data_IF_447101138556
#
_entry.id   IF_447101138556
#
_cell.length_a   1.000
_cell.length_b   1.000
_cell.length_c   1.000
_cell.angle_alpha   90.00
_cell.angle_beta   90.00
_cell.angle_gamma   90.00
#
_symmetry.space_group_name_H-M   'P 1'
#
loop_
_entity.id
_entity.type
_entity.pdbx_description
1 polymer ?
#
# COMPACT_ATOMS: atom_id res chain seq x y z
N UNK A 1 -3.01 -43.92 -30.22
CA UNK A 1 -1.61 -44.75 -30.41
C UNK A 1 -1.42 -43.49 -31.08
N UNK A 2 0.64 -43.41 -31.06
CA UNK A 2 1.30 -42.02 -32.21
C UNK A 2 0.97 -40.39 -31.70
N UNK A 3 2.45 -40.52 -31.70
CA UNK A 3 3.79 -39.96 -31.78
C UNK A 3 3.98 -39.21 -33.18
N UNK A 4 4.00 -38.13 -33.35
CA UNK A 4 4.51 -36.93 -34.13
C UNK A 4 4.52 -36.01 -33.49
N UNK A 5 5.37 -34.65 -33.52
CA UNK A 5 6.97 -34.81 -33.94
C UNK A 5 8.23 -34.26 -34.67
N UNK A 6 8.78 -33.35 -35.18
CA UNK A 6 9.45 -32.74 -35.74
C UNK A 6 9.33 -32.73 -37.68
N UNK A 7 10.02 -31.65 -38.02
CA UNK A 7 10.90 -30.45 -38.10
C UNK A 7 11.17 -29.69 -39.30
N UNK A 8 12.45 -28.89 -38.88
CA UNK A 8 12.80 -28.48 -40.47
C UNK A 8 12.22 -26.68 -40.77
N UNK A 9 12.84 -26.02 -41.26
CA UNK A 9 14.96 -25.87 -41.56
C UNK A 9 15.06 -24.48 -42.38
N UNK A 10 16.12 -23.94 -42.05
CA UNK A 10 16.92 -23.35 -43.08
C UNK A 10 16.55 -21.98 -43.85
N UNK A 11 17.41 -21.02 -44.50
CA UNK A 11 17.12 -19.75 -45.65
C UNK A 11 18.10 -20.05 -46.21
N UNK A 12 18.74 -18.73 -46.96
CA UNK A 12 18.89 -17.54 -46.93
C UNK A 12 19.00 -16.69 -48.27
N UNK A 13 19.20 -15.43 -47.68
CA UNK A 13 20.04 -14.66 -49.33
C UNK A 13 18.94 -13.48 -49.53
N UNK A 14 19.91 -12.09 -50.49
CA UNK A 14 19.34 -11.15 -50.77
C UNK A 14 19.49 -9.56 -49.87
N UNK A 15 19.96 -8.17 -50.21
CA UNK A 15 20.87 -7.79 -50.87
C UNK A 15 20.39 -6.78 -51.80
N UNK A 16 21.18 -5.74 -52.09
CA UNK A 16 21.07 -4.62 -52.99
C UNK A 16 20.24 -3.58 -52.57
N UNK A 17 20.60 -2.57 -52.48
CA UNK A 17 21.40 -1.24 -53.16
C UNK A 17 20.68 -0.37 -54.14
N UNK A 18 20.66 1.22 -54.69
CA UNK A 18 21.10 2.03 -53.87
C UNK A 18 20.03 3.64 -53.73
N UNK A 19 20.39 4.62 -52.75
CA UNK A 19 21.54 5.71 -52.82
C UNK A 19 21.54 7.07 -53.85
N UNK A 20 21.24 8.08 -52.90
CA UNK A 20 21.21 9.48 -53.64
C UNK A 20 20.79 10.67 -52.66
N UNK A 21 21.65 11.36 -51.95
CA UNK A 21 22.23 12.93 -51.86
C UNK A 21 21.70 13.79 -52.76
N UNK A 22 21.29 14.94 -51.64
CA UNK A 22 22.11 16.20 -51.71
C UNK A 22 22.39 16.86 -50.98
N UNK A 23 23.24 18.14 -51.20
CA UNK A 23 24.04 18.78 -50.10
C UNK A 23 24.47 20.55 -50.47
N UNK A 24 24.19 21.14 -49.50
CA UNK A 24 25.13 22.57 -49.83
C UNK A 24 25.25 23.31 -48.02
N UNK A 25 26.12 24.36 -48.74
CA UNK A 25 26.29 25.37 -47.72
C UNK A 25 27.24 25.60 -46.64
N UNK A 26 28.59 26.35 -46.91
CA UNK A 26 29.69 27.32 -45.94
C UNK A 26 29.67 28.37 -46.58
N UNK A 27 30.57 29.68 -45.69
CA UNK A 27 31.78 29.98 -45.51
C UNK A 27 31.74 30.55 -44.26
N UNK A 28 32.62 30.87 -43.36
CA UNK A 28 34.52 30.90 -44.06
C UNK A 28 34.82 32.38 -43.66
N UNK A 29 36.19 32.34 -42.52
CA UNK A 29 37.07 33.39 -41.89
C UNK A 29 37.89 32.62 -41.17
N UNK A 30 39.33 33.28 -40.75
CA UNK A 30 40.22 34.26 -41.61
C UNK A 30 41.16 34.56 -40.96
N UNK A 31 42.59 34.16 -41.14
CA UNK A 31 43.72 35.10 -40.96
C UNK A 31 44.66 35.43 -39.88
N UNK A 32 46.08 35.49 -39.93
CA UNK A 32 46.56 36.05 -38.96
C UNK A 32 47.56 34.45 -37.65
N UNK A 33 48.11 34.61 -37.41
CA UNK A 33 49.69 34.49 -38.38
C UNK A 33 50.97 33.56 -37.20
N UNK A 34 51.92 32.74 -38.38
CA UNK A 34 53.13 32.53 -37.17
C UNK A 34 53.78 33.70 -36.63
N UNK A 35 54.67 34.02 -35.84
CA UNK A 35 55.57 34.87 -35.77
C UNK A 35 56.06 34.23 -33.94
N UNK A 36 57.11 34.82 -33.41
CA UNK A 36 57.96 34.83 -32.71
C UNK A 36 58.09 33.31 -31.37
N UNK A 37 59.12 32.39 -32.24
CA UNK A 37 59.57 31.16 -31.33
C UNK A 37 60.28 32.21 -30.03
N UNK A 38 60.12 31.27 -28.93
CA UNK A 38 61.21 31.53 -27.88
C UNK A 38 61.02 30.42 -26.44
N UNK A 39 61.62 29.55 -25.64
CA UNK A 39 61.54 28.60 -24.85
C UNK A 39 61.94 29.19 -23.37
N UNK A 40 61.48 28.17 -22.34
CA UNK A 40 62.20 29.01 -21.04
C UNK A 40 61.15 28.83 -19.76
N UNK A 41 60.75 27.55 -19.75
CA UNK A 41 59.93 27.44 -18.16
C UNK A 41 61.28 27.07 -16.83
N UNK A 42 60.39 28.10 -16.15
CA UNK A 42 61.77 28.19 -14.71
C UNK A 42 60.72 29.22 -13.67
N UNK A 43 60.04 28.21 -13.13
CA UNK A 43 60.16 28.48 -11.40
C UNK A 43 59.79 29.76 -10.65
N UNK A 44 58.96 29.44 -9.45
CA UNK A 44 58.61 29.38 -8.05
C UNK A 44 57.96 30.87 -7.44
N UNK A 45 57.27 29.79 -6.46
CA UNK A 45 56.57 30.81 -5.14
C UNK A 45 55.46 31.59 -5.02
N UNK A 46 54.48 31.28 -4.33
CA UNK A 46 53.93 30.93 -3.12
C UNK A 46 52.79 31.88 -2.35
N UNK A 47 51.44 31.14 -2.22
CA UNK A 47 50.78 31.51 -0.92
C UNK A 47 49.72 30.23 -0.65
N UNK A 48 49.48 30.14 0.98
CA UNK A 48 48.73 29.67 1.25
C UNK A 48 47.45 29.62 1.09
N UNK A 49 46.63 28.58 2.64
CA UNK A 49 45.00 29.29 2.75
C UNK A 49 43.84 28.11 2.53
N UNK A 50 43.83 27.14 1.94
CA UNK A 50 42.93 26.40 1.62
C UNK A 50 42.62 25.13 2.55
N UNK A 51 41.39 25.23 3.39
CA UNK A 51 41.72 24.17 4.63
C UNK A 51 40.74 23.09 3.75
N UNK A 52 42.07 22.07 2.93
CA UNK A 52 41.45 20.95 2.52
C UNK A 52 40.55 19.80 3.03
N UNK A 53 39.34 19.26 2.55
CA UNK A 53 38.87 18.09 3.30
C UNK A 53 39.89 17.34 3.07
N UNK A 54 40.12 15.81 4.40
CA UNK A 54 40.30 14.97 4.42
C UNK A 54 40.71 14.26 2.61
N UNK A 55 41.91 13.98 2.55
CA UNK A 55 42.73 13.63 1.26
C UNK A 55 42.03 12.06 1.17
N UNK A 56 41.31 11.56 -0.01
CA UNK A 56 40.67 10.77 -0.49
C UNK A 56 41.62 9.44 -0.32
N UNK A 57 41.60 8.13 0.45
CA UNK A 57 42.55 7.17 0.49
C UNK A 57 42.99 6.76 -1.09
N UNK A 58 44.31 6.83 -1.10
CA UNK A 58 44.64 6.07 -2.68
C UNK A 58 44.41 4.47 -1.96
N UNK A 59 43.69 3.50 -2.62
CA UNK A 59 43.44 2.27 -2.51
C UNK A 59 44.13 1.48 -3.12
N UNK A 60 44.78 0.31 -3.28
CA UNK A 60 45.34 -0.11 -3.96
C UNK A 60 44.69 -0.32 -5.99
N UNK A 61 45.48 -0.54 -6.74
CA UNK A 61 44.72 -0.51 -7.75
C UNK A 61 43.89 -1.72 -7.79
N UNK A 62 42.99 -1.30 -8.60
CA UNK A 62 41.24 -2.26 -8.94
C UNK A 62 40.78 -2.83 -7.59
N UNK A 63 41.12 -1.86 -6.44
CA UNK A 63 39.82 -1.83 -5.27
C UNK A 63 39.56 -0.37 -4.95
N UNK A 64 38.00 -0.43 -4.95
CA UNK A 64 37.19 0.60 -4.54
C UNK A 64 36.96 1.47 -3.24
N UNK A 65 36.85 2.59 -2.96
CA UNK A 65 35.96 3.18 -1.80
C UNK A 65 34.65 1.81 -0.82
N UNK A 66 33.86 1.62 -1.99
CA UNK A 66 32.73 1.15 -1.92
C UNK A 66 33.26 -0.56 -1.81
N UNK A 67 32.57 -1.22 -0.54
CA UNK A 67 32.77 -2.38 -0.25
C UNK A 67 31.96 -3.76 -1.46
N UNK A 68 32.85 -4.77 -1.60
CA UNK A 68 32.56 -5.43 -2.64
C UNK A 68 30.90 -6.03 -2.41
N UNK A 69 29.47 -6.18 -3.13
CA UNK A 69 28.43 -6.82 -2.31
C UNK A 69 28.41 -8.28 -2.01
N UNK A 70 29.79 -8.88 -2.45
CA UNK A 70 29.82 -10.54 -1.54
C UNK A 70 30.50 -10.23 -0.52
N UNK A 71 31.20 -8.96 0.16
CA UNK A 71 31.73 -8.99 1.52
C UNK A 71 30.71 -7.85 2.38
N UNK A 72 29.79 -7.64 1.61
CA UNK A 72 28.31 -6.27 2.57
C UNK A 72 28.20 -6.71 3.81
N UNK A 73 28.77 -8.01 4.32
CA UNK A 73 28.75 -8.85 5.38
C UNK A 73 29.25 -8.43 6.57
N UNK A 74 30.40 -7.59 6.43
CA UNK A 74 31.50 -7.41 6.86
C UNK A 74 30.41 -5.45 7.84
N UNK A 75 29.98 -4.76 7.19
CA UNK A 75 29.05 -3.72 7.53
C UNK A 75 28.40 -4.03 9.02
N UNK A 76 28.31 -2.80 9.97
CA UNK A 76 27.62 -2.77 11.09
C UNK A 76 28.94 -4.21 12.21
N UNK A 77 30.18 -5.02 11.82
CA UNK A 77 30.56 -4.96 12.91
C UNK A 77 31.78 -4.88 13.70
N UNK A 78 31.62 -5.86 14.37
CA UNK A 78 32.87 -5.10 15.79
C UNK A 78 33.68 -6.21 16.61
N UNK A 79 35.30 -5.84 15.79
CA UNK A 79 36.12 -6.69 16.01
C UNK A 79 36.66 -6.48 17.36
N UNK A 80 37.79 -7.22 17.42
CA UNK A 80 38.65 -6.94 18.53
C UNK A 80 40.16 -7.06 17.90
N UNK A 81 40.57 -5.41 18.06
CA UNK A 81 42.13 -5.46 17.74
C UNK A 81 42.95 -6.00 18.28
N UNK A 82 43.77 -7.16 17.52
CA UNK A 82 44.79 -8.02 18.46
C UNK A 82 44.16 -8.71 19.51
N UNK A 83 45.28 -9.11 20.55
CA UNK A 83 44.62 -9.52 21.62
C UNK A 83 44.67 -8.53 22.58
N UNK A 84 44.89 -7.31 22.16
CA UNK A 84 44.87 -5.74 23.35
C UNK A 84 44.07 -5.69 23.84
N UNK A 85 42.61 -5.77 23.56
CA UNK A 85 41.51 -5.26 24.31
C UNK A 85 40.55 -4.56 23.78
N UNK A 86 41.64 -3.66 22.71
CA UNK A 86 41.00 -2.41 21.50
C UNK A 86 39.82 -3.26 21.21
N UNK A 87 38.42 -2.62 20.73
CA UNK A 87 37.49 -3.04 19.26
C UNK A 87 37.52 -2.12 18.12
N UNK A 88 37.56 -2.28 17.06
CA UNK A 88 37.15 -1.96 15.95
C UNK A 88 35.82 -2.01 14.96
N UNK A 89 35.19 -1.06 15.20
CA UNK A 89 33.87 -1.27 14.55
C UNK A 89 33.75 -0.73 12.34
N UNK A 90 33.05 -1.61 12.07
CA UNK A 90 32.96 -1.21 10.09
C UNK A 90 31.57 -0.71 10.16
N UNK A 91 31.65 0.53 9.67
CA UNK A 91 30.82 1.24 9.22
C UNK A 91 29.89 1.06 8.03
N UNK A 92 29.04 1.35 8.08
CA UNK A 92 28.06 0.94 6.51
C UNK A 92 28.70 2.04 5.24
N UNK A 93 28.90 2.98 5.68
CA UNK A 93 29.82 3.81 4.64
C UNK A 93 30.97 3.81 4.65
N UNK A 94 32.11 2.78 4.65
CA UNK A 94 33.32 2.64 4.79
C UNK A 94 34.42 3.57 5.51
N UNK A 95 33.71 3.75 6.49
CA UNK A 95 34.11 4.41 7.48
C UNK A 95 34.57 3.64 8.85
N UNK A 96 35.70 3.61 10.03
CA UNK A 96 36.12 2.65 11.00
C UNK A 96 35.87 3.89 12.14
N UNK A 97 35.36 3.12 13.13
CA UNK A 97 35.12 3.72 14.50
C UNK A 97 35.93 2.49 15.13
N UNK A 98 37.22 3.45 15.73
CA UNK A 98 37.97 2.92 17.15
C UNK A 98 38.27 4.14 17.89
N UNK A 99 39.29 2.99 19.46
CA UNK A 99 39.17 3.92 20.15
C UNK A 99 40.75 4.23 19.96
N UNK A 100 41.39 4.86 18.65
CA UNK A 100 43.24 5.05 18.57
C UNK A 100 42.82 6.47 18.05
N UNK A 101 43.34 6.91 18.49
CA UNK A 101 44.21 8.54 18.61
C UNK A 101 44.91 8.51 16.91
N UNK A 102 45.39 7.79 16.46
CA UNK A 102 45.29 7.89 15.04
C UNK A 102 44.55 7.85 14.06
N UNK A 103 43.16 7.76 14.45
CA UNK A 103 42.01 7.54 13.41
C UNK A 103 41.34 8.79 13.49
N UNK A 104 41.37 9.69 14.00
CA UNK A 104 40.64 10.79 14.72
C UNK A 104 40.21 11.73 13.12
N UNK A 105 40.79 11.32 11.85
CA UNK A 105 40.89 12.18 10.75
C UNK A 105 40.34 11.24 9.65
N UNK A 106 39.64 9.82 9.99
CA UNK A 106 38.57 9.61 8.86
C UNK A 106 39.32 8.11 8.51
N UNK A 107 39.69 6.88 9.75
CA UNK A 107 40.17 5.89 9.02
C UNK A 107 38.81 4.86 8.11
N UNK A 108 38.94 4.12 6.88
CA UNK A 108 38.71 3.96 5.94
C UNK A 108 38.62 2.43 6.15
N UNK A 109 37.46 1.44 5.14
CA UNK A 109 37.72 0.04 5.14
C UNK A 109 37.14 -0.33 4.01
N UNK A 110 37.36 -1.08 2.75
CA UNK A 110 36.86 -1.89 1.75
C UNK A 110 37.00 -3.02 1.89
N UNK A 111 36.11 -3.84 0.89
CA UNK A 111 36.50 -5.02 1.17
C UNK A 111 36.44 -6.26 -0.42
N UNK A 112 37.28 -6.29 -0.49
CA UNK A 112 37.39 -6.98 -2.56
C UNK A 112 37.99 -8.27 -2.34
N UNK A 113 37.35 -9.30 -3.67
CA UNK A 113 38.15 -10.50 -3.55
C UNK A 113 38.62 -11.45 -2.81
N UNK A 114 38.29 -11.50 -1.44
CA UNK A 114 38.95 -12.35 -0.44
C UNK A 114 39.93 -11.83 0.48
N UNK A 115 39.51 -10.24 0.04
CA UNK A 115 40.21 -9.51 0.96
C UNK A 115 39.31 -8.27 2.00
N UNK A 116 39.81 -8.08 2.90
CA UNK A 116 39.61 -6.71 3.89
C UNK A 116 40.56 -5.90 3.88
N UNK A 117 40.62 -4.32 3.27
CA UNK A 117 41.52 -3.49 3.34
C UNK A 117 41.17 -2.65 4.45
N UNK A 118 41.68 -1.98 5.22
CA UNK A 118 41.86 -1.19 6.37
C UNK A 118 43.16 0.03 6.19
N UNK A 119 42.80 1.45 6.43
CA UNK A 119 43.29 2.71 6.07
C UNK A 119 43.37 3.03 7.13
N UNK A 120 44.13 2.85 7.96
CA UNK A 120 44.52 3.13 9.77
C UNK A 120 45.41 4.69 9.64
N UNK A 121 44.46 5.71 9.25
CA UNK A 121 46.12 7.20 9.33
C UNK A 121 47.58 6.84 9.11
N UNK A 122 47.94 7.46 9.68
CA UNK A 122 49.25 7.10 10.01
C UNK A 122 50.64 6.03 9.89
N UNK A 123 49.37 4.74 10.17
CA UNK A 123 49.66 3.94 10.15
C UNK A 123 50.13 3.19 8.34
N UNK A 124 49.24 3.55 7.67
CA UNK A 124 48.71 2.84 6.46
C UNK A 124 47.52 2.09 6.07
N UNK A 125 47.69 1.29 5.14
CA UNK A 125 47.07 0.36 4.41
C UNK A 125 46.99 -1.14 5.14
N UNK A 126 46.33 -1.97 5.87
CA UNK A 126 46.09 -3.01 6.11
C UNK A 126 45.60 -4.07 4.95
N UNK A 127 46.28 -5.48 5.02
CA UNK A 127 45.48 -6.16 3.96
C UNK A 127 45.48 -7.53 4.94
N UNK A 128 44.07 -7.79 5.60
CA UNK A 128 43.48 -8.66 5.78
C UNK A 128 42.96 -9.58 5.18
N UNK A 129 42.89 -10.96 5.46
CA UNK A 129 42.07 -11.95 5.09
C UNK A 129 40.95 -12.23 4.75
N UNK A 130 39.85 -12.27 4.74
CA UNK A 130 38.67 -12.66 4.81
C UNK A 130 37.93 -13.51 3.79
N UNK A 131 36.62 -14.27 4.14
CA UNK A 131 36.56 -15.42 3.79
C UNK A 131 35.35 -14.80 2.34
N UNK A 132 35.04 -15.67 1.65
CA UNK A 132 34.39 -14.99 0.24
C UNK A 132 33.72 -16.28 0.19
N UNK A 133 32.39 -16.75 0.33
CA UNK A 133 31.69 -16.10 0.64
C UNK A 133 32.07 -16.24 2.14
N UNK A 134 30.62 -15.79 3.06
CA UNK A 134 30.27 -15.25 4.52
C UNK A 134 30.59 -17.01 5.23
N UNK A 135 31.05 -16.84 6.41
CA UNK A 135 31.13 -18.11 6.84
C UNK A 135 29.69 -18.33 7.78
N UNK A 136 29.53 -19.63 7.65
CA UNK A 136 28.05 -20.34 8.85
C UNK A 136 28.31 -20.14 9.84
N UNK A 137 29.32 -19.82 10.79
CA UNK A 137 29.57 -19.58 12.01
C UNK A 137 30.43 -17.98 12.10
N UNK A 138 30.05 -16.82 13.20
CA UNK A 138 30.98 -15.91 12.70
C UNK A 138 32.00 -15.69 13.96
N UNK A 139 30.97 -16.41 15.18
CA UNK A 139 31.92 -16.49 16.43
C UNK A 139 32.90 -17.13 16.43
N UNK A 140 33.91 -16.59 16.73
CA UNK A 140 35.40 -16.87 16.87
C UNK A 140 36.29 -16.64 16.19
N UNK A 141 35.69 -16.77 14.66
CA UNK A 141 36.57 -16.14 13.48
C UNK A 141 37.55 -15.28 13.52
N UNK A 142 38.61 -15.23 13.04
CA UNK A 142 39.74 -14.53 12.56
C UNK A 142 40.64 -14.09 11.58
N UNK A 143 40.36 -13.12 11.46
CA UNK A 143 40.74 -12.62 9.99
C UNK A 143 42.52 -12.18 10.53
N UNK A 144 43.42 -12.34 9.55
CA UNK A 144 44.67 -12.32 9.86
C UNK A 144 45.20 -11.44 8.27
N UNK A 145 46.47 -10.63 9.12
CA UNK A 145 46.55 -9.66 7.67
C UNK A 145 47.67 -8.69 8.03
N UNK A 146 48.36 -8.35 7.17
CA UNK A 146 50.00 -7.38 7.60
C UNK A 146 49.47 -5.72 7.01
N UNK A 147 50.47 -4.89 7.49
CA UNK A 147 50.53 -3.61 7.12
C UNK A 147 51.18 -3.93 5.74
N UNK A 148 50.80 -3.11 4.69
CA UNK A 148 51.25 -2.93 3.20
C UNK A 148 52.48 -2.32 2.94
N UNK A 149 52.89 -1.25 4.50
CA UNK A 149 54.10 -0.35 4.21
C UNK A 149 55.20 -1.85 5.22
N UNK A 150 54.87 -2.13 6.01
CA UNK A 150 55.96 -3.37 6.78
C UNK A 150 55.51 -4.63 6.91
N UNK A 151 55.54 -5.67 6.38
CA UNK A 151 55.61 -7.23 6.03
C UNK A 151 55.94 -7.89 7.67
N UNK A 152 56.34 -6.74 8.59
CA UNK A 152 56.81 -7.66 10.06
C UNK A 152 55.89 -6.64 11.15
N UNK A 153 54.61 -6.04 10.53
CA UNK A 153 53.68 -5.46 11.33
C UNK A 153 52.46 -6.59 10.62
N UNK A 154 51.89 -7.07 12.04
CA UNK A 154 50.96 -7.94 11.86
C UNK A 154 49.52 -7.43 12.01
N UNK A 155 48.04 -7.86 11.77
CA UNK A 155 46.70 -7.49 12.34
C UNK A 155 46.52 -8.65 12.44
N UNK A 156 45.08 -8.65 13.63
CA UNK A 156 44.44 -10.34 14.26
C UNK A 156 43.53 -9.66 14.26
N UNK A 157 42.38 -9.58 13.39
CA UNK A 157 41.07 -8.88 14.11
C UNK A 157 40.10 -10.50 14.71
N UNK A 158 39.96 -10.39 15.46
CA UNK A 158 38.88 -11.40 15.94
C UNK A 158 37.51 -11.52 15.91
N UNK A 159 36.67 -11.60 15.79
CA UNK A 159 35.15 -11.61 15.35
C UNK A 159 34.48 -11.44 17.10
N UNK A 160 33.95 -10.11 17.10
CA UNK A 160 33.14 -9.71 18.76
C UNK A 160 32.00 -9.92 18.75
N UNK A 161 31.23 -9.12 17.94
CA UNK A 161 29.54 -9.49 17.96
C UNK A 161 29.66 -8.21 16.29
N UNK A 162 28.22 -8.27 16.22
CA UNK A 162 27.08 -7.18 15.79
C UNK A 162 27.01 -5.57 16.57
N UNK A 163 27.98 -4.73 16.11
CA UNK A 163 27.31 -3.40 17.10
C UNK A 163 26.49 -2.05 16.65
N UNK A 164 26.39 -2.40 15.28
CA UNK A 164 25.19 -2.00 14.68
C UNK A 164 23.64 -2.26 15.26
N UNK A 165 23.48 -1.69 16.13
CA UNK A 165 21.81 -1.85 16.73
C UNK A 165 20.50 -1.71 16.05
N UNK A 166 20.58 -1.42 14.69
CA UNK A 166 19.94 -1.73 13.47
C UNK A 166 19.93 -3.18 12.51
N UNK A 167 21.16 -3.73 13.13
CA UNK A 167 21.17 -5.23 12.45
C UNK A 167 21.31 -6.21 13.27
N UNK A 168 20.53 -6.15 14.04
CA UNK A 168 20.85 -6.87 15.20
C UNK A 168 19.07 -7.69 15.40
N UNK A 169 18.15 -6.55 14.82
CA UNK A 169 16.86 -7.00 14.98
C UNK A 169 16.07 -6.79 13.20
N UNK A 170 17.00 -7.77 12.54
CA UNK A 170 16.83 -8.30 11.51
C UNK A 170 17.17 -9.63 11.03
N UNK A 171 16.64 -10.19 10.06
CA UNK A 171 16.31 -11.81 9.65
C UNK A 171 15.98 -12.94 10.88
N UNK A 172 15.18 -12.41 11.54
CA UNK A 172 14.03 -13.42 11.51
C UNK A 172 12.20 -12.80 11.66
N UNK A 173 11.76 -13.63 10.81
CA UNK A 173 10.50 -13.28 10.33
C UNK A 173 9.26 -13.34 11.44
N UNK A 174 8.73 -13.17 11.80
CA UNK A 174 7.88 -13.25 13.30
C UNK A 174 7.01 -14.13 12.77
N UNK A 175 6.28 -14.45 11.59
CA UNK A 175 5.85 -15.57 11.12
C UNK A 175 6.68 -16.73 11.06
N UNK A 176 7.66 -16.54 10.53
CA UNK A 176 8.86 -17.96 10.96
C UNK A 176 8.88 -18.43 11.85
N UNK A 177 9.48 -17.11 13.25
CA UNK A 177 9.51 -17.62 14.78
C UNK A 177 8.39 -18.22 15.08
N UNK A 178 6.99 -17.65 14.90
CA UNK A 178 5.95 -18.70 15.22
C UNK A 178 5.55 -19.87 14.45
N UNK A 179 6.21 -19.98 13.08
CA UNK A 179 6.14 -21.29 12.02
C UNK A 179 4.80 -21.61 11.37
N UNK A 180 3.95 -20.50 11.06
CA UNK A 180 3.00 -20.46 10.88
C UNK A 180 3.17 -19.48 9.43
N UNK A 181 2.49 -19.54 8.45
CA UNK A 181 2.33 -18.86 6.71
C UNK A 181 1.90 -17.68 7.19
N UNK A 182 2.23 -16.34 6.23
CA UNK A 182 2.03 -15.17 6.13
C UNK A 182 0.88 -14.59 6.44
N UNK A 183 -0.54 -15.65 5.56
CA UNK A 183 -1.65 -15.83 5.58
C UNK A 183 -2.59 -16.47 6.83
N UNK A 184 -2.07 -16.63 7.82
CA UNK A 184 -2.43 -17.10 8.64
C UNK A 184 -3.47 -15.93 9.62
N UNK A 185 -4.65 -16.58 10.22
CA UNK A 185 -5.54 -16.13 11.03
C UNK A 185 -5.29 -16.10 12.39
N UNK A 186 -6.20 -15.34 12.90
CA UNK A 186 -5.76 -14.76 14.19
C UNK A 186 -6.18 -15.34 15.39
N UNK A 187 -6.90 -16.49 15.06
CA UNK A 187 -7.16 -17.49 15.45
C UNK A 187 -5.87 -19.07 15.82
N UNK A 188 -5.39 -18.89 14.21
CA UNK A 188 -4.31 -19.51 14.26
C UNK A 188 -3.24 -19.51 15.02
N UNK A 189 -2.38 -17.93 14.70
CA UNK A 189 -2.11 -17.31 15.60
C UNK A 189 -1.71 -17.24 17.24
N UNK A 190 -3.19 -17.42 17.27
CA UNK A 190 -3.06 -17.79 18.78
C UNK A 190 -2.75 -19.17 19.37
N UNK A 191 -3.79 -19.81 18.50
CA UNK A 191 -3.55 -21.38 18.65
C UNK A 191 -1.81 -21.95 18.98
N UNK A 192 -1.61 -21.22 17.64
CA UNK A 192 0.01 -22.30 17.80
C UNK A 192 1.26 -20.93 18.84
N UNK A 193 0.81 -19.44 19.32
CA UNK A 193 1.49 -19.11 20.18
C UNK A 193 1.36 -19.96 22.04
N UNK A 194 -0.17 -20.42 22.00
CA UNK A 194 -0.35 -21.21 23.00
C UNK A 194 0.74 -22.43 23.17
N UNK A 195 0.43 -23.10 22.32
CA UNK A 195 1.92 -24.22 22.17
C UNK A 195 3.06 -23.69 22.40
N UNK A 196 3.16 -22.81 22.25
CA UNK A 196 4.97 -22.55 21.96
C UNK A 196 5.18 -21.99 23.36
N UNK A 197 4.27 -21.48 23.60
CA UNK A 197 4.68 -20.97 25.40
C UNK A 197 4.24 -21.96 26.39
N UNK A 198 3.55 -22.72 25.78
CA UNK A 198 3.83 -24.31 26.79
C UNK A 198 5.00 -25.06 26.69
N UNK A 199 5.25 -24.87 25.44
CA UNK A 199 6.06 -25.79 25.30
C UNK A 199 7.98 -25.25 25.76
N UNK A 200 7.96 -23.91 25.78
CA UNK A 200 9.16 -23.08 25.84
C UNK A 200 8.87 -22.42 27.23
N UNK A 201 8.15 -22.90 28.04
CA UNK A 201 7.63 -22.40 29.26
C UNK A 201 9.05 -22.53 30.55
N UNK A 202 9.39 -21.29 31.15
CA UNK A 202 10.66 -21.23 32.22
C UNK A 202 10.84 -22.35 33.12
N UNK A 203 9.42 -22.44 33.77
CA UNK A 203 9.27 -23.25 34.78
C UNK A 203 9.58 -25.03 34.48
N UNK A 204 9.34 -25.39 33.21
CA UNK A 204 9.37 -26.56 32.70
C UNK A 204 10.37 -26.53 32.24
N UNK A 205 11.01 -25.81 31.40
CA UNK A 205 12.41 -25.80 30.45
C UNK A 205 13.39 -24.86 30.76
N UNK A 206 13.82 -25.31 31.89
CA UNK A 206 14.52 -23.82 32.80
C UNK A 206 15.41 -23.59 32.54
N UNK A 207 16.43 -23.91 30.38
CA UNK A 207 17.51 -23.40 30.02
C UNK A 207 17.09 -22.63 29.35
N UNK A 208 18.45 -22.06 29.32
CA UNK A 208 18.72 -20.01 28.41
C UNK A 208 18.17 -20.24 27.01
N UNK A 209 18.02 -21.55 26.26
CA UNK A 209 18.15 -21.63 25.20
C UNK A 209 16.26 -21.84 24.90
N UNK A 210 15.58 -22.26 25.82
CA UNK A 210 14.05 -22.17 25.88
C UNK A 210 13.21 -21.18 26.77
N UNK A 211 13.93 -20.36 27.24
CA UNK A 211 14.09 -18.94 27.87
C UNK A 211 14.21 -17.92 26.30
N UNK A 212 14.87 -17.86 25.89
CA UNK A 212 15.36 -17.28 24.46
C UNK A 212 14.81 -17.33 23.10
N UNK A 213 14.17 -18.57 23.52
CA UNK A 213 13.06 -18.89 22.69
C UNK A 213 11.45 -18.62 22.77
N UNK A 214 11.23 -18.26 23.98
CA UNK A 214 10.11 -17.94 24.69
C UNK A 214 9.94 -16.68 24.33
N UNK A 215 11.03 -15.77 24.48
CA UNK A 215 10.82 -14.81 24.32
C UNK A 215 10.68 -14.41 23.05
N UNK A 216 11.83 -15.00 22.11
CA UNK A 216 11.25 -14.36 20.42
C UNK A 216 9.98 -14.93 20.36
N UNK A 217 9.10 -16.11 20.68
CA UNK A 217 7.51 -16.28 20.44
C UNK A 217 6.82 -15.41 21.40
N UNK A 218 7.04 -14.54 22.24
CA UNK A 218 5.99 -13.77 23.20
C UNK A 218 6.44 -12.22 22.23
N UNK A 219 7.33 -12.03 21.56
CA UNK A 219 7.36 -10.62 21.06
C UNK A 219 6.73 -10.78 19.56
N UNK A 220 7.36 -11.98 18.43
CA UNK A 220 6.77 -11.62 17.66
C UNK A 220 5.09 -12.34 18.01
N UNK A 221 4.38 -12.55 19.18
CA UNK A 221 3.01 -12.62 19.31
C UNK A 221 2.42 -11.51 19.35
N UNK A 222 3.13 -10.13 20.47
CA UNK A 222 2.55 -9.50 20.41
C UNK A 222 2.47 -8.15 19.60
N UNK A 223 3.29 -8.18 18.63
CA UNK A 223 3.11 -7.74 17.09
C UNK A 223 2.19 -8.32 16.26
N UNK A 224 1.92 -9.92 16.19
CA UNK A 224 0.81 -10.18 14.94
C UNK A 224 -0.17 -10.80 15.64
N UNK A 225 -0.38 -9.94 17.02
CA UNK A 225 -2.06 -10.28 17.49
C UNK A 225 -2.18 -8.99 17.50
N UNK A 226 -2.16 -7.77 17.87
CA UNK A 226 -2.37 -6.70 17.44
C UNK A 226 -2.56 -6.47 15.72
N UNK A 227 -3.68 -5.53 15.48
CA UNK A 227 -4.20 -5.62 14.00
C UNK A 227 -3.50 -4.11 13.19
N UNK A 228 -2.70 -3.52 14.43
CA UNK A 228 -2.79 -2.48 13.41
C UNK A 228 -0.76 -2.56 13.88
N UNK A 229 -0.26 -3.07 14.92
CA UNK A 229 1.29 -3.59 14.74
C UNK A 229 1.45 -4.61 13.86
N UNK A 230 0.28 -5.56 13.50
CA UNK A 230 0.75 -5.97 12.02
C UNK A 230 0.45 -5.55 11.12
N UNK A 231 -0.60 -5.24 10.60
CA UNK A 231 -0.64 -4.11 9.43
C UNK A 231 1.02 -3.27 9.15
N UNK A 232 1.49 -2.71 10.26
CA UNK A 232 2.48 -1.40 10.72
C UNK A 232 3.97 -2.91 9.88
N UNK A 233 3.62 -4.07 10.73
CA UNK A 233 4.86 -5.34 10.27
C UNK A 233 4.78 -6.03 8.80
N UNK A 234 3.69 -5.66 8.30
CA UNK A 234 3.71 -6.16 6.96
C UNK A 234 3.91 -5.30 5.61
N UNK A 235 3.63 -4.29 6.26
CA UNK A 235 3.49 -3.09 5.23
C UNK A 235 4.80 -2.17 5.26
N UNK A 236 5.93 -2.53 6.52
CA UNK A 236 6.96 -1.85 6.74
C UNK A 236 8.29 -2.50 7.65
N UNK A 237 7.88 -3.65 8.10
CA UNK A 237 8.64 -4.56 9.26
C UNK A 237 8.81 -3.63 10.35
N UNK A 238 9.92 -4.33 11.01
CA UNK A 238 10.27 -4.06 12.49
C UNK A 238 10.57 -2.51 13.17
N UNK A 239 10.98 -1.73 11.68
CA UNK A 239 10.80 -0.53 11.48
C UNK A 239 10.05 0.42 11.70
N UNK A 240 8.79 0.04 11.18
CA UNK A 240 7.20 0.56 11.14
C UNK A 240 6.89 0.56 12.67
N UNK A 241 6.71 -0.73 13.38
CA UNK A 241 6.64 -1.27 14.73
C UNK A 241 7.17 -0.13 15.66
N UNK A 242 8.71 0.07 15.71
CA UNK A 242 9.30 0.57 16.21
C UNK A 242 9.43 2.33 16.67
N UNK A 243 8.45 2.67 14.71
CA UNK A 243 8.54 3.88 14.84
C UNK A 243 6.52 4.51 15.79
N UNK A 244 5.70 3.09 15.64
CA UNK A 244 4.83 3.61 16.13
C UNK A 244 4.98 3.49 17.85
N UNK A 245 5.65 3.08 18.12
CA UNK A 245 6.08 2.93 19.54
C UNK A 245 6.69 4.24 19.68
N UNK A 246 7.28 5.23 19.07
CA UNK A 246 7.47 6.73 19.66
C UNK A 246 6.60 7.71 19.26
N UNK A 247 5.78 7.18 18.53
CA UNK A 247 4.16 7.93 18.20
C UNK A 247 4.17 9.06 16.54
N UNK A 248 4.89 8.03 15.43
CA UNK A 248 5.59 8.54 14.59
C UNK A 248 4.69 8.37 13.60
N UNK A 249 3.46 7.39 13.94
CA UNK A 249 2.63 7.19 12.64
C UNK A 249 1.61 7.97 12.22
N UNK A 250 1.60 8.01 10.84
CA UNK A 250 0.74 8.79 9.69
C UNK A 250 -0.30 7.79 9.05
N UNK A 251 -1.62 7.86 9.07
CA UNK A 251 -2.22 6.61 8.42
C UNK A 251 -2.80 7.37 7.18
N UNK A 252 -2.85 6.22 6.02
CA UNK A 252 -3.47 6.66 5.02
C UNK A 252 -4.86 7.34 4.94
N UNK A 253 -5.40 8.54 4.24
CA UNK A 253 -6.81 8.91 3.94
C UNK A 253 -7.42 7.93 3.20
N UNK A 254 -9.03 8.21 4.01
CA UNK A 254 -10.48 7.41 3.77
C UNK A 254 -10.42 7.18 2.26
N UNK A 255 -10.61 6.03 1.69
CA UNK A 255 -11.48 5.33 0.48
C UNK A 255 -13.13 5.38 0.60
N UNK A 256 -13.48 6.53 0.03
CA UNK A 256 -14.80 6.89 0.20
C UNK A 256 -15.89 5.54 -1.11
N UNK A 257 -16.48 5.40 -0.71
CA UNK A 257 -17.10 4.46 -2.38
C UNK A 257 -18.52 4.48 -2.24
N UNK A 258 -19.25 4.75 -3.53
CA UNK A 258 -20.97 4.43 -3.49
C UNK A 258 -21.40 2.99 -3.60
N UNK A 259 -22.12 2.41 -3.16
CA UNK A 259 -22.98 0.95 -3.32
C UNK A 259 -24.24 1.53 -3.73
N UNK A 260 -24.86 1.02 -4.98
CA UNK A 260 -26.47 0.22 -4.87
C UNK A 260 -27.01 -0.73 -4.71
N UNK A 261 -28.39 -0.27 -3.70
CA UNK A 261 -29.16 -1.08 -2.70
C UNK A 261 -30.74 -0.84 -3.67
N UNK A 262 -30.87 -2.03 -3.05
CA UNK A 262 -32.49 -1.82 -3.80
C UNK A 262 -33.79 -0.95 -2.37
N UNK A 263 -34.66 -0.92 -3.09
CA UNK A 263 -35.80 -0.75 -2.07
C UNK A 263 -36.06 -1.64 -0.73
N UNK A 264 -36.55 -2.62 -1.72
CA UNK A 264 -36.64 -4.27 -0.69
C UNK A 264 -35.45 -4.46 -0.01
N UNK A 265 -34.35 -3.80 -0.11
CA UNK A 265 -33.08 -4.64 0.95
C UNK A 265 -33.43 -3.48 1.84
N UNK A 266 -33.57 -2.13 2.13
CA UNK A 266 -33.96 -0.84 2.71
C UNK A 266 -35.24 -1.78 3.45
N UNK A 267 -36.31 -1.84 3.31
CA UNK A 267 -37.24 -2.42 3.59
C UNK A 267 -37.43 -3.78 4.73
N UNK A 268 -36.75 -4.77 4.31
CA UNK A 268 -36.83 -5.92 4.82
C UNK A 268 -35.58 -5.79 5.65
N UNK A 269 -33.96 -5.20 5.48
CA UNK A 269 -33.05 -5.14 5.63
C UNK A 269 -32.22 -6.67 5.38
N UNK A 270 -31.26 -6.23 4.89
CA UNK A 270 -30.11 -7.29 4.40
C UNK A 270 -28.91 -7.95 4.62
N UNK A 271 -27.89 -8.77 4.15
CA UNK A 271 -26.68 -8.61 4.50
C UNK A 271 -25.90 -9.05 2.93
N UNK A 272 -25.07 -8.33 3.21
CA UNK A 272 -24.56 -9.25 1.23
C UNK A 272 -22.78 -8.69 1.51
N UNK A 273 -22.16 -8.85 0.31
CA UNK A 273 -20.29 -8.91 0.54
C UNK A 273 -20.75 -8.09 -0.41
N UNK A 274 -19.94 -6.91 -0.40
CA UNK A 274 -19.51 -5.86 -1.47
C UNK A 274 -17.96 -6.09 -1.61
N UNK A 275 -17.41 -5.72 -2.80
CA UNK A 275 -15.97 -6.56 -3.17
C UNK A 275 -15.43 -4.58 -3.62
N UNK A 276 -14.61 -4.85 -2.45
CA UNK A 276 -13.78 -3.03 -2.87
C UNK A 276 -12.77 -3.75 -3.46
N UNK A 277 -11.85 -2.61 -4.13
CA UNK A 277 -10.68 -3.08 -4.85
C UNK A 277 -9.84 -2.07 -4.11
N UNK A 278 -8.53 -2.50 -3.43
CA UNK A 278 -7.54 -1.93 -2.78
C UNK A 278 -6.04 -2.45 -2.78
N UNK A 279 -5.19 -1.19 -3.30
CA UNK A 279 -3.81 -2.03 -3.12
C UNK A 279 -3.30 -2.31 -1.45
N UNK A 280 -3.07 -3.07 -1.74
CA UNK A 280 -1.54 -4.07 -0.58
C UNK A 280 -0.21 -3.93 -1.11
N UNK A 281 0.36 -4.09 0.26
CA UNK A 281 2.57 -3.88 -0.12
C UNK A 281 1.99 -5.58 -0.01
N UNK A 282 3.04 -5.55 -1.18
CA UNK A 282 3.82 -7.19 -1.38
C UNK A 282 4.82 -7.49 -0.82
N UNK A 283 4.33 -7.71 0.53
CA UNK A 283 5.45 -8.34 1.52
C UNK A 283 6.85 -9.60 0.47
N UNK A 284 5.85 -10.38 0.00
CA UNK A 284 6.92 -11.07 -0.96
C UNK A 284 7.98 -10.58 -1.62
N UNK A 285 7.57 -9.26 -2.68
CA UNK A 285 8.50 -8.51 -3.22
C UNK A 285 9.12 -8.15 -2.47
N UNK A 286 8.97 -7.42 -1.02
CA UNK A 286 9.83 -6.86 -0.16
C UNK A 286 11.21 -7.88 -0.48
N UNK A 287 11.00 -8.75 -0.39
CA UNK A 287 12.22 -9.84 0.30
C UNK A 287 12.92 -10.44 -1.51
N UNK A 288 12.16 -10.68 -2.00
CA UNK A 288 12.50 -11.58 -3.48
C UNK A 288 11.79 -10.90 -4.49
N UNK A 289 12.34 -9.30 -5.04
CA UNK A 289 11.64 -8.78 -5.72
C UNK A 289 11.52 -8.80 -7.36
N UNK A 290 12.37 -10.27 -7.91
CA UNK A 290 12.71 -10.25 -9.13
C UNK A 290 11.72 -12.22 -8.89
N UNK A 291 11.36 -12.49 -7.93
CA UNK A 291 10.14 -13.33 -8.43
C UNK A 291 9.22 -13.40 -9.13
N UNK A 292 8.46 -14.60 -9.61
CA UNK A 292 7.47 -14.49 -11.20
C UNK A 292 6.49 -13.85 -10.85
N UNK A 293 6.28 -13.86 -9.53
CA UNK A 293 4.90 -13.48 -8.61
C UNK A 293 5.13 -12.34 -8.67
N UNK A 294 5.95 -11.49 -8.49
CA UNK A 294 6.43 -10.09 -8.25
C UNK A 294 6.33 -9.14 -9.85
N UNK A 295 6.02 -10.19 -10.49
CA UNK A 295 5.47 -9.36 -12.35
C UNK A 295 4.56 -8.81 -12.59
N UNK A 296 3.61 -9.28 -11.78
CA UNK A 296 2.22 -8.40 -11.32
C UNK A 296 1.96 -7.09 -10.33
N UNK A 297 2.73 -7.04 -10.03
CA UNK A 297 2.85 -5.78 -8.69
C UNK A 297 3.74 -5.25 -9.46
N UNK A 298 2.65 -3.69 -8.88
CA UNK A 298 3.10 -2.43 -9.33
C UNK A 298 4.20 -1.68 -8.48
N UNK A 299 4.82 -0.58 -8.47
CA UNK A 299 5.26 0.43 -7.32
C UNK A 299 3.88 0.96 -6.64
N UNK A 300 4.28 1.19 -5.41
CA UNK A 300 2.88 1.23 -4.40
C UNK A 300 2.95 3.12 -4.56
N UNK A 301 1.98 3.80 -4.42
CA UNK A 301 1.86 5.26 -4.41
C UNK A 301 3.07 5.97 -3.91
N UNK A 302 3.05 7.04 -4.25
CA UNK A 302 4.24 8.30 -3.87
C UNK A 302 4.04 8.25 -2.32
N UNK A 303 5.32 8.37 -1.07
CA UNK A 303 4.43 9.40 0.12
C UNK A 303 5.04 10.84 0.01
N UNK A 304 4.09 11.48 0.56
CA UNK A 304 4.06 12.67 0.96
C UNK A 304 4.97 13.44 2.16
N UNK A 305 6.16 13.26 1.78
CA UNK A 305 6.99 14.30 3.00
C UNK A 305 7.50 15.47 3.18
N UNK A 306 7.04 16.09 4.83
CA UNK A 306 7.05 16.89 4.53
C UNK A 306 8.99 17.07 4.52
N UNK A 307 9.37 17.43 4.20
CA UNK A 307 11.13 18.09 3.49
C UNK A 307 11.79 19.40 4.00
N UNK A 308 12.55 19.58 5.06
CA UNK A 308 12.80 21.03 5.22
C UNK A 308 13.60 21.29 4.49
N UNK A 309 13.06 22.09 3.05
CA UNK A 309 14.21 22.73 2.42
C UNK A 309 15.17 24.31 2.69
N UNK A 310 16.17 24.26 2.54
CA UNK A 310 16.93 25.59 3.25
C UNK A 310 17.14 26.58 1.78
N UNK A 311 16.00 27.41 1.95
CA UNK A 311 16.09 28.72 0.86
C UNK A 311 16.54 29.60 1.39
N UNK A 312 17.47 29.86 1.03
CA UNK A 312 19.25 31.45 1.82
C UNK A 312 19.40 30.73 3.10
N UNK A 313 18.83 31.84 3.85
CA UNK A 313 19.45 32.17 5.26
C UNK A 313 17.94 31.18 6.55
N UNK A 314 16.72 31.08 5.82
CA UNK A 314 15.66 30.60 6.35
C UNK A 314 15.22 28.78 5.86
N UNK A 315 14.98 28.11 6.57
CA UNK A 315 14.51 26.73 6.52
C UNK A 315 13.12 26.89 6.36
N UNK A 316 12.80 26.19 5.23
CA UNK A 316 10.53 26.65 5.21
C UNK A 316 10.73 24.52 5.06
N UNK A 317 9.58 24.40 5.47
CA UNK A 317 8.75 23.41 5.20
C UNK A 317 8.07 22.92 4.28
N UNK A 318 8.36 21.92 3.00
CA UNK A 318 7.90 21.62 2.04
C UNK A 318 7.41 20.13 1.94
N UNK A 319 6.13 20.44 1.21
CA UNK A 319 5.84 19.07 1.14
C UNK A 319 6.93 18.64 -0.17
N UNK A 320 7.11 17.14 -0.29
CA UNK A 320 7.76 16.83 -1.36
C UNK A 320 6.94 15.24 -1.77
N UNK A 321 7.03 14.78 -3.08
CA UNK A 321 6.52 13.04 -3.10
C UNK A 321 7.49 12.53 -2.98
N UNK A 322 7.84 11.63 -2.21
CA UNK A 322 9.57 10.58 -2.29
C UNK A 322 8.62 9.32 -3.26
N UNK A 323 9.22 8.67 -3.71
CA UNK A 323 9.23 7.62 -4.51
C UNK A 323 8.89 6.32 -3.94
N UNK A 324 8.09 5.39 -3.67
CA UNK A 324 8.01 4.66 -2.77
C UNK A 324 9.15 3.32 -3.30
N UNK A 325 9.82 2.92 -2.38
CA UNK A 325 10.90 1.64 -2.74
C UNK A 325 10.21 0.21 -2.72
N UNK A 326 8.41 -0.08 -2.70
CA UNK A 326 7.82 -0.75 -2.57
C UNK A 326 7.45 -1.35 -3.73
N UNK A 327 6.60 -2.60 -3.98
CA UNK A 327 5.68 -3.09 -4.91
C UNK A 327 4.43 -3.24 -4.06
N UNK A 328 2.97 -2.24 -4.47
CA UNK A 328 1.23 -3.05 -4.32
C UNK A 328 1.15 -3.78 -5.40
N UNK A 329 0.25 -4.72 -4.80
CA UNK A 329 -0.90 -5.59 -5.59
C UNK A 329 -2.21 -4.99 -5.15
N UNK A 330 -2.96 -4.94 -6.50
CA UNK A 330 -4.36 -4.96 -6.40
C UNK A 330 -5.04 -5.96 -6.08
N UNK A 331 -6.04 -6.20 -4.83
CA UNK A 331 -6.69 -7.49 -4.32
C UNK A 331 -8.49 -6.71 -3.84
N UNK A 332 -9.21 -7.31 -4.82
CA UNK A 332 -10.79 -7.34 -3.88
C UNK A 332 -10.70 -7.73 -2.87
N UNK A 333 -10.99 -7.09 -2.27
CA UNK A 333 -11.50 -7.36 -0.38
C UNK A 333 -13.08 -7.22 -0.47
N UNK A 334 -13.55 -8.42 0.34
CA UNK A 334 -14.73 -8.25 0.49
C UNK A 334 -14.90 -7.16 2.11
N UNK A 335 -16.28 -7.25 2.01
CA UNK A 335 -16.49 -6.38 2.87
C UNK A 335 -18.38 -7.07 3.34
N UNK A 336 -18.37 -7.26 4.51
CA UNK A 336 -19.92 -7.51 5.02
C UNK A 336 -20.85 -6.34 5.45
N UNK A 337 -21.69 -6.37 4.54
CA UNK A 337 -22.63 -4.99 4.17
C UNK A 337 -23.58 -5.52 5.10
N UNK A 338 -23.89 -4.83 6.10
CA UNK A 338 -25.33 -5.44 6.80
C UNK A 338 -25.92 -4.08 6.46
N UNK A 339 -27.37 -4.12 6.43
CA UNK A 339 -28.36 -3.16 6.27
C UNK A 339 -29.55 -3.35 7.11
N UNK A 340 -29.62 -2.55 8.05
CA UNK A 340 -30.79 -2.61 9.14
C UNK A 340 -31.72 -1.98 8.27
N UNK A 341 -33.23 -2.55 8.96
CA UNK A 341 -34.39 -1.75 8.46
C UNK A 341 -34.70 -0.23 8.64
N UNK A 342 -35.04 0.27 7.36
CA UNK A 342 -35.35 1.84 7.62
C UNK A 342 -33.75 2.75 7.60
N UNK A 343 -32.56 1.82 7.01
CA UNK A 343 -31.71 2.75 6.56
C UNK A 343 -31.75 3.51 5.63
N UNK A 344 -31.42 4.92 5.04
CA UNK A 344 -32.05 5.41 3.82
C UNK A 344 -30.35 5.68 2.69
N UNK A 345 -31.14 6.45 2.05
CA UNK A 345 -29.97 6.56 0.88
C UNK A 345 -29.27 7.65 1.28
N UNK A 346 -28.30 8.00 1.28
CA UNK A 346 -27.41 8.49 2.25
C UNK A 346 -26.56 8.06 2.72
N UNK A 347 -26.83 7.20 4.08
CA UNK A 347 -26.11 6.30 4.97
C UNK A 347 -25.01 5.56 4.65
N UNK A 348 -23.94 5.68 5.73
CA UNK A 348 -22.61 5.77 5.25
C UNK A 348 -21.90 4.57 6.43
N UNK A 349 -21.44 3.25 6.12
CA UNK A 349 -20.85 2.23 6.86
C UNK A 349 -19.38 2.42 6.69
N UNK A 350 -18.43 2.43 7.90
CA UNK A 350 -17.28 2.81 7.97
C UNK A 350 -16.52 1.66 8.17
N UNK A 351 -15.29 0.68 7.05
CA UNK A 351 -14.99 -0.55 7.18
C UNK A 351 -13.34 -0.13 7.80
N UNK A 352 -12.89 0.45 9.31
CA UNK A 352 -11.70 0.60 9.11
C UNK A 352 -10.69 0.02 9.37
N UNK A 353 -9.70 0.58 8.85
CA UNK A 353 -8.33 0.00 8.20
C UNK A 353 -8.02 -0.62 6.83
N UNK A 354 -9.39 -0.64 6.13
CA UNK A 354 -9.48 -1.16 4.81
C UNK A 354 -9.16 -0.68 3.72
N UNK A 355 -9.01 0.44 3.77
CA UNK A 355 -8.25 1.47 2.99
C UNK A 355 -6.72 0.88 2.21
N UNK A 356 -6.38 1.73 1.55
CA UNK A 356 -4.97 1.72 0.70
C UNK A 356 -3.86 1.68 1.50
N UNK A 357 -3.41 0.61 1.28
CA UNK A 357 -2.13 0.23 2.38
C UNK A 357 -0.65 1.28 1.86
N UNK A 358 0.12 1.84 2.64
CA UNK A 358 1.24 2.09 2.20
C UNK A 358 2.37 2.07 2.81
N UNK A 359 4.09 1.74 2.72
CA UNK A 359 4.72 1.40 3.39
C UNK A 359 5.00 2.21 4.54
N UNK A 360 4.75 1.24 5.79
CA UNK A 360 5.27 1.97 7.30
C UNK A 360 3.69 3.23 7.77
N UNK A 361 2.69 2.85 6.87
CA UNK A 361 1.52 3.90 7.47
C UNK A 361 0.11 3.20 7.73
N UNK A 362 -0.06 3.30 8.80
CA UNK A 362 -1.35 2.88 9.22
C UNK A 362 -2.90 2.78 8.09
N UNK A 363 -3.32 2.29 7.52
CA UNK A 363 -4.49 2.19 6.26
C UNK A 363 -5.84 3.03 7.00
N UNK A 364 -6.11 4.13 6.70
CA UNK A 364 -7.24 4.65 6.52
C UNK A 364 -8.39 3.59 6.29
N UNK A 365 -9.85 3.95 6.60
CA UNK A 365 -10.91 3.69 6.42
C UNK A 365 -11.99 2.96 4.93
N UNK A 366 -12.71 2.15 4.59
CA UNK A 366 -13.70 2.24 3.84
C UNK A 366 -14.91 2.82 4.36
N UNK A 367 -14.81 4.25 3.78
CA UNK A 367 -16.44 4.75 3.28
C UNK A 367 -17.66 3.74 2.43
N UNK A 368 -18.31 3.30 2.56
CA UNK A 368 -19.61 3.21 2.04
C UNK A 368 -20.56 3.66 1.85
N UNK A 369 -21.13 4.71 1.29
CA UNK A 369 -22.28 5.41 0.90
C UNK A 369 -23.49 4.69 -0.07
N UNK A 370 -24.97 4.32 1.03
CA UNK A 370 -25.77 3.64 0.36
C UNK A 370 -26.07 4.45 -0.78
N UNK A 371 -26.89 3.73 -1.41
CA UNK A 371 -27.70 4.70 -2.55
C UNK A 371 -28.64 3.69 -3.10
N UNK A 372 -29.88 4.78 -2.90
CA UNK A 372 -31.01 3.80 -3.39
C UNK A 372 -31.38 3.74 -4.57
N UNK A 373 -31.12 2.34 -5.42
CA UNK A 373 -31.57 1.97 -6.87
C UNK A 373 -32.95 2.74 -7.22
N UNK A 374 -32.90 3.00 -8.72
CA UNK A 374 -34.25 3.61 -8.84
C UNK A 374 -35.22 2.28 -9.29
N UNK A 375 -36.33 1.94 -8.15
CA UNK A 375 -37.34 0.75 -8.52
C UNK A 375 -38.23 0.99 -9.22
N UNK A 376 -38.56 0.15 -10.14
CA UNK A 376 -39.65 0.70 -11.17
C UNK A 376 -41.17 0.82 -10.99
N UNK A 377 -41.55 0.56 -9.86
CA UNK A 377 -43.19 1.06 -9.28
C UNK A 377 -43.08 2.03 -8.16
N UNK A 378 -41.70 2.24 -7.30
CA UNK A 378 -41.92 2.58 -6.13
C UNK A 378 -40.70 3.83 -5.79
N UNK A 379 -40.91 4.91 -5.19
CA UNK A 379 -40.33 6.12 -4.90
C UNK A 379 -40.08 6.47 -2.96
N UNK A 380 -39.19 6.32 -2.77
CA UNK A 380 -39.22 6.49 -1.32
C UNK A 380 -38.74 7.81 -1.24
N UNK A 381 -39.77 8.86 -0.42
CA UNK A 381 -39.72 10.06 -0.12
C UNK A 381 -39.64 10.08 1.79
N UNK A 382 -38.35 10.18 2.34
CA UNK A 382 -38.16 10.26 3.71
C UNK A 382 -38.84 8.73 4.33
N UNK A 383 -39.70 8.32 4.92
CA UNK A 383 -40.31 7.10 5.50
C UNK A 383 -41.40 7.01 4.41
N UNK A 384 -42.26 7.59 3.74
CA UNK A 384 -43.01 7.77 3.07
C UNK A 384 -42.54 6.66 1.84
N UNK A 385 -43.32 6.17 0.96
CA UNK A 385 -43.67 5.64 -0.60
C UNK A 385 -45.01 5.95 -1.17
N UNK A 386 -43.93 6.51 -2.09
CA UNK A 386 -44.73 6.90 -3.60
C UNK A 386 -44.55 6.17 -4.93
N UNK A 387 -46.15 6.00 -5.34
CA UNK A 387 -46.34 5.19 -6.84
C UNK A 387 -47.23 5.63 -7.68
N UNK A 388 -46.91 6.06 -8.90
CA UNK A 388 -47.75 6.15 -9.91
C UNK A 388 -48.68 5.15 -10.25
N UNK A 389 -49.99 5.07 -10.38
CA UNK A 389 -51.21 4.26 -10.47
C UNK A 389 -52.21 4.82 -11.95
N UNK A 390 -52.54 4.36 -12.45
CA UNK A 390 -53.33 4.34 -13.84
C UNK A 390 -54.65 3.75 -13.92
N UNK A 391 -55.60 4.66 -14.26
CA UNK A 391 -56.89 4.27 -13.91
C UNK A 391 -57.79 5.07 -15.29
N UNK A 392 -58.67 4.08 -15.80
CA UNK A 392 -59.96 4.61 -16.65
C UNK A 392 -60.30 5.94 -16.39
N UNK A 393 -61.18 6.72 -17.19
CA UNK A 393 -62.27 7.46 -17.18
C UNK A 393 -63.21 6.91 -16.33
N UNK A 394 -63.86 5.89 -17.01
CA UNK A 394 -64.87 5.19 -16.19
C UNK A 394 -64.83 4.60 -14.56
N UNK A 395 -63.66 4.12 -14.03
CA UNK A 395 -62.64 4.07 -13.12
C UNK A 395 -62.64 5.19 -12.65
N UNK A 396 -62.44 5.92 -13.22
CA UNK A 396 -62.24 7.28 -11.76
C UNK A 396 -63.82 8.11 -11.72
N UNK A 397 -64.47 7.21 -12.27
CA UNK A 397 -66.10 8.08 -12.04
C UNK A 397 -66.90 7.28 -11.58
N UNK A 398 -66.91 5.95 -11.38
CA UNK A 398 -67.88 5.08 -10.52
C UNK A 398 -67.04 4.18 -9.65
N UNK A 399 -65.56 4.87 -9.06
CA UNK A 399 -64.64 4.32 -8.40
C UNK A 399 -64.34 2.50 -8.56
N UNK A 400 -62.95 2.60 -7.64
CA UNK A 400 -62.05 1.44 -8.62
C UNK A 400 -61.31 0.67 -6.97
N UNK A 401 -60.79 -0.47 -7.71
CA UNK A 401 -59.71 -1.33 -6.62
C UNK A 401 -58.89 -1.64 -7.62
N UNK A 402 -57.40 -1.80 -6.66
CA UNK A 402 -56.72 -2.43 -7.54
C UNK A 402 -55.74 -2.99 -6.13
N UNK A 403 -55.39 -4.15 -6.47
CA UNK A 403 -54.21 -4.61 -5.38
C UNK A 403 -52.73 -4.35 -5.80
N UNK A 404 -51.88 -3.92 -5.11
CA UNK A 404 -50.60 -3.56 -5.56
C UNK A 404 -49.30 -4.68 -4.37
N UNK A 405 -48.34 -4.75 -5.42
CA UNK A 405 -47.79 -5.88 -4.64
C UNK A 405 -46.57 -5.32 -3.86
N UNK A 406 -46.06 -4.79 -2.47
CA UNK A 406 -45.18 -3.80 -2.17
C UNK A 406 -43.89 -4.68 -2.06
N UNK A 407 -43.25 -4.14 -1.43
CA UNK A 407 -41.56 -4.68 -1.53
C UNK A 407 -41.27 -5.62 -0.90
N UNK A 408 -41.85 -6.47 0.29
CA UNK A 408 -41.96 -7.78 1.10
C UNK A 408 -42.79 -8.44 0.25
N UNK A 409 -43.56 -7.87 -1.08
CA UNK A 409 -44.00 -9.45 -1.68
C UNK A 409 -45.79 -9.43 -1.42
N UNK A 410 -45.99 -8.61 -0.11
CA UNK A 410 -47.31 -8.50 0.01
C UNK A 410 -48.38 -8.13 -0.87
N UNK A 411 -49.85 -7.62 -0.28
CA UNK A 411 -50.65 -7.28 -1.28
C UNK A 411 -51.63 -6.31 -0.76
N UNK A 412 -51.27 -5.19 -1.22
CA UNK A 412 -52.27 -3.76 -0.54
C UNK A 412 -53.57 -3.61 -1.47
N UNK A 413 -54.72 -3.84 -0.82
CA UNK A 413 -55.88 -3.42 -1.49
C UNK A 413 -55.72 -1.79 -1.22
N UNK A 414 -56.08 -1.11 -2.74
CA UNK A 414 -56.23 0.23 -2.67
C UNK A 414 -57.41 0.35 -3.56
N UNK A 415 -58.40 1.12 -2.82
CA UNK A 415 -59.62 1.27 -3.04
C UNK A 415 -60.49 3.07 -3.13
N UNK A 416 -61.12 3.21 -3.95
CA UNK A 416 -61.99 4.57 -3.87
C UNK A 416 -63.10 4.10 -4.13
N UNK A 417 -64.23 3.78 -3.51
CA UNK A 417 -65.48 3.33 -3.60
C UNK A 417 -66.16 4.76 -3.73
N UNK A 418 -67.61 4.81 -4.16
CA UNK A 418 -68.27 5.94 -3.94
C UNK A 418 -68.16 6.98 -4.15
N UNK A 419 -67.05 7.57 -4.59
CA UNK A 419 -65.61 8.90 -4.43
C UNK A 419 -65.46 8.77 -5.94
N UNK A 420 -65.73 10.29 -6.90
CA UNK A 420 -65.03 10.51 -8.14
C UNK A 420 -63.34 10.86 -7.27
N UNK A 421 -62.24 10.09 -8.42
CA UNK A 421 -60.93 10.15 -8.60
C UNK A 421 -61.04 11.23 -9.76
N UNK A 422 -60.01 12.11 -9.01
CA UNK A 422 -59.49 13.43 -9.90
C UNK A 422 -58.20 12.81 -10.47
N UNK A 423 -57.49 13.34 -11.23
CA UNK A 423 -56.54 13.54 -12.13
C UNK A 423 -55.16 13.81 -11.41
N UNK A 424 -54.07 13.30 -11.29
CA UNK A 424 -52.93 13.46 -9.98
C UNK A 424 -53.36 13.81 -8.77
N UNK A 425 -55.05 12.93 -8.58
CA UNK A 425 -55.47 12.69 -6.92
C UNK A 425 -54.16 11.70 -6.40
N UNK A 426 -53.75 12.34 -4.66
CA UNK A 426 -53.28 11.04 -4.11
C UNK A 426 -53.56 10.45 -3.32
N UNK A 427 -53.97 9.38 -3.29
CA UNK A 427 -54.66 8.68 -2.23
C UNK A 427 -53.47 7.73 -1.23
N UNK A 428 -53.95 7.94 -0.03
CA UNK A 428 -53.04 7.76 1.09
C UNK A 428 -53.43 6.46 1.75
N UNK A 429 -52.65 5.49 2.00
CA UNK A 429 -52.71 4.23 2.41
C UNK A 429 -51.70 4.25 3.81
N UNK A 430 -52.53 3.93 4.97
CA UNK A 430 -51.68 4.47 6.09
C UNK A 430 -50.65 2.71 6.38
N UNK A 431 -49.33 2.87 6.99
CA UNK A 431 -48.63 2.26 7.75
C UNK A 431 -48.17 1.22 6.18
N UNK A 432 -48.16 2.11 5.24
CA UNK A 432 -47.69 1.08 3.99
C UNK A 432 -46.54 1.90 3.71
N UNK A 433 -45.62 2.63 4.20
CA UNK A 433 -44.79 3.31 3.93
C UNK A 433 -43.36 2.13 3.84
N UNK A 434 -42.73 3.07 4.43
CA UNK A 434 -40.95 2.46 4.41
C UNK A 434 -41.00 2.16 6.41
N UNK A 435 -40.28 1.31 7.00
CA UNK A 435 -40.06 1.39 7.77
C UNK A 435 -39.23 2.44 8.74
N UNK A 436 -39.63 2.74 9.98
CA UNK A 436 -38.91 3.60 10.81
C UNK A 436 -37.68 3.20 10.99
N UNK A 437 -36.47 3.76 11.27
CA UNK A 437 -34.90 3.42 11.62
C UNK A 437 -35.33 2.92 13.15
N UNK A 438 -35.52 3.98 13.91
CA UNK A 438 -35.72 4.12 15.66
C UNK A 438 -36.70 3.17 16.25
N UNK A 439 -37.81 2.53 15.41
CA UNK A 439 -38.62 1.46 15.98
C UNK A 439 -39.04 1.21 14.66
N UNK A 440 -38.57 -0.35 13.91
CA UNK A 440 -38.78 -1.20 12.64
C UNK A 440 -40.03 -1.84 12.64
N UNK A 441 -40.99 -1.60 13.77
CA UNK A 441 -42.21 -2.21 13.87
C UNK A 441 -43.44 -0.99 13.72
N UNK A 442 -42.69 0.43 13.53
CA UNK A 442 -43.74 1.19 12.79
C UNK A 442 -43.35 1.78 11.44
N UNK A 443 -44.66 2.05 10.59
CA UNK A 443 -44.14 2.42 9.23
C UNK A 443 -44.36 3.61 8.89
N UNK A 444 -43.78 4.46 8.13
CA UNK A 444 -44.46 5.47 7.07
C UNK A 444 -45.66 5.22 6.54
N UNK A 445 -46.15 6.05 5.33
CA UNK A 445 -47.31 6.26 3.97
C UNK A 445 -47.15 5.53 2.75
N UNK A 446 -48.48 4.84 2.09
CA UNK A 446 -48.27 4.76 0.98
C UNK A 446 -48.86 5.56 0.34
N UNK A 447 -48.35 6.89 -0.65
CA UNK A 447 -48.51 7.55 -1.41
C UNK A 447 -49.05 7.39 -3.01
N UNK A 448 -50.18 6.62 -3.11
CA UNK A 448 -50.51 6.24 -4.25
C UNK A 448 -51.09 7.55 -5.42
N UNK A 449 -50.25 8.14 -6.52
CA UNK A 449 -50.72 8.64 -7.76
C UNK A 449 -51.49 8.82 -8.24
N UNK A 450 -52.81 8.63 -8.75
CA UNK A 450 -53.85 8.16 -9.71
C UNK A 450 -53.68 9.36 -11.05
N UNK A 451 -52.99 8.74 -11.87
CA UNK A 451 -53.44 9.31 -13.25
C UNK A 451 -54.71 8.84 -14.18
N UNK A 452 -55.33 9.17 -14.38
CA UNK A 452 -56.72 8.67 -15.06
C UNK A 452 -56.09 8.99 -16.72
N UNK A 453 -56.38 7.79 -17.41
CA UNK A 453 -56.48 8.21 -18.95
C UNK A 453 -57.47 8.23 -19.37
N UNK A 454 -57.09 9.12 -20.23
CA UNK A 454 -58.40 9.35 -21.06
C UNK A 454 -58.86 8.83 -22.85
N UNK A 455 -59.87 8.36 -23.03
CA UNK A 455 -60.06 7.76 -24.51
C UNK A 455 -59.95 8.68 -25.30
N UNK A 456 -59.24 8.21 -26.29
CA UNK A 456 -58.59 9.62 -26.90
C UNK A 456 -59.85 9.64 -28.18
N UNK A 457 -60.49 9.13 -28.44
CA UNK A 457 -61.91 9.55 -29.40
C UNK A 457 -62.74 9.13 -28.43
N UNK A 458 -63.77 9.50 -28.96
CA UNK A 458 -65.27 8.74 -28.29
C UNK A 458 -66.37 8.45 -29.19
N UNK A 459 -67.31 7.54 -29.35
CA UNK A 459 -68.29 7.32 -30.45
C UNK A 459 -69.76 8.83 -30.11
N UNK A 460 -69.94 8.79 -31.40
CA UNK A 460 -71.43 9.49 -31.02
C UNK A 460 -72.51 8.97 -29.85
N UNK A 461 -72.59 7.62 -29.57
CA UNK A 461 -73.55 7.48 -28.77
C UNK A 461 -72.97 7.96 -27.56
N UNK A 462 -71.88 7.74 -27.13
CA UNK A 462 -70.97 8.02 -25.72
C UNK A 462 -71.15 9.35 -26.14
N UNK A 463 -71.08 10.54 -26.46
CA UNK A 463 -70.77 11.90 -26.28
C UNK A 463 -72.22 11.90 -25.80
N UNK A 464 -73.34 11.70 -26.55
CA UNK A 464 -75.17 11.88 -26.44
C UNK A 464 -75.24 11.55 -25.23
N UNK A 465 -74.93 9.96 -24.85
CA UNK A 465 -74.52 10.11 -23.16
C UNK A 465 -74.07 10.74 -22.04
N UNK A 466 -73.31 11.36 -22.50
CA UNK A 466 -72.01 12.26 -21.69
C UNK A 466 -72.84 13.38 -21.35
N UNK A 467 -73.20 13.58 -22.42
CA UNK A 467 -73.95 15.23 -22.58
C UNK A 467 -75.48 15.19 -21.49
N UNK A 468 -76.23 13.39 -21.51
CA UNK A 468 -77.57 13.44 -20.75
C UNK A 468 -76.94 13.61 -19.10
N UNK A 469 -75.82 12.67 -19.02
CA UNK A 469 -75.29 12.64 -17.70
C UNK A 469 -74.77 13.71 -16.67
N UNK A 470 -73.79 14.55 -17.89
CA UNK A 470 -73.01 16.12 -17.12
C UNK A 470 -74.07 17.19 -18.15
N UNK A 471 -74.79 17.88 -17.02
CA UNK A 471 -75.42 18.88 -18.16
C UNK A 471 -74.08 20.29 -17.66
N UNK A 472 -74.24 21.42 -18.91
CA UNK A 472 -72.98 22.36 -18.75
C UNK A 472 -72.80 22.94 -17.72
N UNK A 473 -74.11 22.98 -16.60
CA UNK A 473 -74.27 23.88 -15.92
C UNK A 473 -73.24 23.68 -14.68
N UNK A 474 -72.68 24.64 -13.60
CA UNK A 474 -71.85 24.71 -12.57
C UNK A 474 -73.64 25.10 -11.62
N UNK A 475 -73.68 23.74 -10.69
CA UNK A 475 -74.22 23.57 -9.47
C UNK A 475 -73.24 23.17 -8.07
N UNK A 476 -73.00 24.35 -7.96
CA UNK A 476 -71.69 24.47 -6.74
C UNK A 476 -72.26 24.23 -5.17
N UNK A 477 -71.49 22.84 -4.96
CA UNK A 477 -71.56 22.39 -3.37
C UNK A 477 -70.23 21.84 -3.45
#
# INVERSE_FOLDING_TARGET
>A
MAMAARAEAQGPQGWLALALLWSCLTPAQGFFEELFGGGGGGIHFEMGGGRRGPEPVQWPPGVSDEASKTMSWLKGTEWQWNNDGFTLKLSRDGDIDAPIQQCQRGCKWTAEKGKLYLSIGSAGIFELNAPDPKPARMEGQRLKGFSRRNSRERLTLTFHRIYDHEAVDLDKDLYEVLGIPEDADEATIKKVYRKLSIQYHPDKNPDEASKARFAEVRDAYEILNDPDKKILYDTGGMGAVKDSEKGKIESTGDLNSEIEVGLEDFYLGNQFQAMVKRGIVCRGCRKHPDSPNCKGCGRCKNQIKVVQVQMGPFLTQQQQEVPSKEKCKQVDAPLDVHIEKGMSSGDSLTFPRMAEERPGMLPGSVILKLKARKHPKFQRNGNDLHTDLTISLKESLLGWTRTLTHLDGHAVEVKQIDFTTRHLQVVKVRGEGMPLRDDPASFGDLHVKVSVDFPKQLTREQRDAIAQVFPDGRQDL
#
